data_IF_410809102549
#
_entry.id   IF_410809102549
#
_cell.length_a   1.000
_cell.length_b   1.000
_cell.length_c   1.000
_cell.angle_alpha   90.00
_cell.angle_beta   90.00
_cell.angle_gamma   90.00
#
_symmetry.space_group_name_H-M   'P 1'
#
loop_
_entity.id
_entity.type
_entity.pdbx_description
1 polymer ?
#
# COMPACT_ATOMS: atom_id res chain seq x y z
N UNK A 1 21.33 13.49 1.58
CA UNK A 1 20.41 13.58 0.49
C UNK A 1 19.36 11.99 0.68
N UNK A 2 18.05 11.76 0.95
CA UNK A 2 17.70 10.43 1.44
C UNK A 2 17.65 9.25 0.62
N UNK A 3 18.19 8.49 0.80
CA UNK A 3 18.17 7.24 0.33
C UNK A 3 16.86 6.66 -0.79
N UNK A 4 17.15 6.97 -2.45
CA UNK A 4 16.06 6.38 -2.67
C UNK A 4 15.59 4.85 -2.56
N UNK A 5 13.50 4.74 -2.33
CA UNK A 5 13.60 3.76 -2.06
C UNK A 5 13.27 2.82 -3.04
N UNK A 6 13.54 1.32 -2.64
CA UNK A 6 13.86 0.39 -3.74
C UNK A 6 12.95 0.54 -5.30
N UNK A 7 13.44 0.43 -6.25
CA UNK A 7 13.05 0.45 -7.60
C UNK A 7 12.47 1.99 -7.83
N UNK A 8 12.75 3.05 -7.33
CA UNK A 8 11.77 4.35 -7.35
C UNK A 8 12.46 5.19 -8.18
N UNK A 9 13.88 4.95 -8.39
CA UNK A 9 14.49 5.75 -9.41
C UNK A 9 14.18 4.63 -10.83
N UNK A 10 14.29 3.68 -11.04
CA UNK A 10 13.64 2.87 -12.08
C UNK A 10 12.24 3.12 -12.82
N UNK A 11 11.22 3.49 -11.56
CA UNK A 11 9.68 3.69 -11.86
C UNK A 11 9.14 4.99 -12.07
N UNK A 12 10.19 6.00 -11.68
CA UNK A 12 9.79 7.46 -11.85
C UNK A 12 9.99 7.95 -13.24
N UNK A 13 11.00 7.35 -14.12
CA UNK A 13 10.46 8.04 -15.54
C UNK A 13 9.18 7.39 -16.15
N UNK A 14 8.64 6.44 -15.62
CA UNK A 14 7.17 5.55 -16.31
C UNK A 14 6.41 6.18 -15.30
N UNK A 15 6.30 7.09 -14.43
CA UNK A 15 5.09 7.34 -13.86
C UNK A 15 5.12 8.84 -13.69
N UNK A 16 5.96 8.95 -14.23
CA UNK A 16 6.17 10.88 -14.37
C UNK A 16 6.32 11.14 -16.18
N UNK A 17 7.36 10.93 -16.60
CA UNK A 17 7.32 11.63 -17.92
C UNK A 17 6.86 10.75 -18.96
N UNK A 18 7.10 9.41 -18.80
CA UNK A 18 6.68 8.55 -20.18
C UNK A 18 5.46 7.95 -19.65
N UNK A 19 4.46 8.59 -18.10
CA UNK A 19 3.02 8.24 -18.08
C UNK A 19 1.73 8.55 -19.60
N UNK A 20 0.79 7.52 -19.50
CA UNK A 20 0.18 7.69 -20.06
C UNK A 20 -0.80 9.06 -20.18
N UNK A 21 -1.00 9.58 -18.74
CA UNK A 21 -1.61 11.10 -18.28
C UNK A 21 -1.22 11.26 -17.28
N UNK A 22 -1.20 13.05 -17.03
CA UNK A 22 -1.28 13.25 -15.92
C UNK A 22 -2.60 13.63 -15.06
N UNK A 23 -2.19 13.81 -13.71
CA UNK A 23 -3.45 14.38 -13.05
C UNK A 23 -3.51 15.87 -12.94
N UNK A 24 -4.23 16.82 -13.33
CA UNK A 24 -4.35 17.72 -12.83
C UNK A 24 -4.47 18.28 -11.12
N UNK A 25 -3.75 19.45 -11.69
CA UNK A 25 -3.03 20.09 -10.52
C UNK A 25 -3.58 20.46 -9.48
N UNK A 26 -5.15 20.79 -9.44
CA UNK A 26 -5.78 20.93 -8.52
C UNK A 26 -5.88 19.48 -8.06
N UNK A 27 -6.04 18.50 -8.73
CA UNK A 27 -6.29 17.24 -8.35
C UNK A 27 -5.30 16.59 -7.34
N UNK A 28 -4.26 16.96 -7.75
CA UNK A 28 -3.20 16.48 -6.98
C UNK A 28 -2.70 17.11 -5.57
N UNK A 29 -2.87 18.71 -5.91
CA UNK A 29 -3.23 19.28 -4.53
C UNK A 29 -4.31 18.70 -3.61
N UNK A 30 -5.36 18.68 -4.21
CA UNK A 30 -7.04 18.03 -3.43
C UNK A 30 -6.14 16.48 -3.15
N UNK A 31 -5.45 15.64 -3.47
CA UNK A 31 -5.08 14.09 -2.80
C UNK A 31 -4.52 14.49 -1.98
N UNK A 32 -3.54 15.37 -1.96
CA UNK A 32 -2.40 15.69 -0.91
C UNK A 32 -2.52 16.23 0.31
N UNK A 33 -3.88 17.15 -0.05
CA UNK A 33 -4.74 17.82 1.28
C UNK A 33 -5.89 16.54 2.02
N UNK A 34 -6.62 15.85 1.20
CA UNK A 34 -7.57 14.93 1.74
C UNK A 34 -6.84 13.34 2.13
N UNK A 35 -5.84 12.93 1.12
CA UNK A 35 -5.74 11.79 1.34
C UNK A 35 -5.40 11.15 2.82
N UNK A 36 -4.37 12.06 3.99
CA UNK A 36 -4.35 11.75 4.91
C UNK A 36 -5.29 11.28 6.01
N UNK A 37 -6.37 12.51 5.72
CA UNK A 37 -7.96 11.81 6.29
C UNK A 37 -8.27 11.19 6.15
N UNK A 38 -8.41 10.75 4.63
CA UNK A 38 -9.17 9.53 3.63
C UNK A 38 -8.57 8.26 4.22
N UNK A 39 -7.44 8.07 4.53
CA UNK A 39 -6.45 7.37 5.11
C UNK A 39 -6.85 6.94 6.44
N UNK A 40 -6.51 8.03 7.01
CA UNK A 40 -7.05 7.44 8.61
C UNK A 40 -8.57 7.02 8.66
N UNK A 41 -9.32 7.19 8.05
CA UNK A 41 -10.72 6.51 7.60
C UNK A 41 -10.72 5.64 7.28
N UNK A 42 -10.55 5.30 6.25
CA UNK A 42 -10.08 3.88 5.99
C UNK A 42 -9.74 2.98 6.56
N UNK A 43 -8.53 3.36 7.42
CA UNK A 43 -8.05 2.49 8.32
C UNK A 43 -8.78 2.14 9.34
N UNK A 44 -9.54 3.51 10.19
CA UNK A 44 -10.71 3.47 11.14
C UNK A 44 -11.70 2.68 10.90
N UNK A 45 -12.36 2.53 9.68
CA UNK A 45 -12.92 1.49 9.00
C UNK A 45 -12.87 -0.19 9.11
N UNK A 46 -11.49 -0.15 8.93
CA UNK A 46 -10.59 -1.31 8.24
C UNK A 46 -10.91 -2.29 9.44
N UNK A 47 -10.60 -1.54 10.72
CA UNK A 47 -10.02 -2.01 11.79
C UNK A 47 -10.67 -3.29 12.21
N UNK A 48 -11.84 -3.20 12.24
CA UNK A 48 -12.68 -4.47 12.88
C UNK A 48 -12.24 -5.76 11.88
N UNK A 49 -12.28 -5.07 10.73
CA UNK A 49 -11.90 -6.55 9.63
C UNK A 49 -10.09 -7.20 9.96
N UNK A 50 -9.43 -5.97 10.27
CA UNK A 50 -7.67 -6.51 10.79
C UNK A 50 -7.73 -7.07 11.74
N UNK A 51 -8.86 -6.92 12.82
CA UNK A 51 -8.83 -7.52 14.07
C UNK A 51 -9.37 -8.76 14.33
N UNK A 52 -10.84 -9.03 12.93
CA UNK A 52 -11.14 -10.04 13.06
C UNK A 52 -9.90 -11.19 12.13
N UNK A 53 -9.22 -10.79 11.26
CA UNK A 53 -8.07 -11.62 10.65
C UNK A 53 -7.09 -11.83 11.07
N UNK A 54 -6.72 -10.84 12.14
CA UNK A 54 -5.59 -10.92 13.26
C UNK A 54 -6.15 -12.38 14.54
N UNK A 55 -7.64 -12.17 14.88
CA UNK A 55 -7.96 -13.08 15.57
C UNK A 55 -8.05 -14.42 14.99
N UNK A 56 -9.32 -14.33 13.93
CA UNK A 56 -9.69 -15.95 13.56
C UNK A 56 -8.58 -16.37 12.60
N UNK A 57 -7.87 -15.16 11.70
CA UNK A 57 -6.99 -15.78 11.26
C UNK A 57 -5.90 -16.31 11.66
N UNK A 58 -5.61 -15.87 12.99
CA UNK A 58 -4.20 -16.64 13.33
C UNK A 58 -5.13 -17.78 14.19
N UNK A 59 -6.09 -17.87 14.60
CA UNK A 59 -6.60 -19.27 15.79
C UNK A 59 -6.96 -19.95 14.08
N UNK A 60 -7.13 -20.00 13.39
CA UNK A 60 -6.95 -21.02 12.31
C UNK A 60 -5.20 -21.73 11.50
N UNK A 61 -4.32 -20.73 12.10
CA UNK A 61 -3.44 -20.94 11.02
C UNK A 61 -3.12 -22.44 11.40
N UNK A 62 -3.19 -23.03 12.60
CA UNK A 62 -3.01 -24.45 12.75
C UNK A 62 -3.52 -25.22 11.71
N UNK A 63 -4.78 -25.37 11.50
CA UNK A 63 -6.07 -25.70 10.77
C UNK A 63 -5.79 -25.48 9.42
N UNK A 64 -4.85 -24.61 8.98
CA UNK A 64 -4.22 -24.33 7.05
C UNK A 64 -3.40 -25.46 7.53
N UNK A 65 -2.40 -26.45 8.25
CA UNK A 65 -1.45 -27.11 8.34
C UNK A 65 -2.15 -28.48 7.53
N UNK A 66 -3.39 -28.30 8.07
CA UNK A 66 -4.20 -29.94 7.80
C UNK A 66 -3.78 -30.05 6.08
N UNK A 67 -4.10 -28.71 5.14
CA UNK A 67 -4.33 -28.72 3.69
C UNK A 67 -3.33 -29.29 3.24
N UNK A 68 -1.75 -29.56 4.32
CA UNK A 68 -0.56 -29.70 3.77
C UNK A 68 0.30 -28.92 3.83
N UNK A 69 1.45 -28.97 4.17
CA UNK A 69 2.85 -27.88 4.23
C UNK A 69 2.69 -26.65 3.74
N UNK A 70 2.52 -27.14 2.24
CA UNK A 70 2.39 -25.71 1.38
C UNK A 70 1.55 -24.92 2.03
N UNK A 71 0.42 -25.22 1.92
CA UNK A 71 -0.70 -24.33 2.16
C UNK A 71 -0.79 -23.85 3.89
N UNK A 72 -0.44 -24.55 4.40
CA UNK A 72 -0.27 -24.23 5.84
C UNK A 72 1.07 -22.60 5.71
N UNK A 73 2.30 -22.84 5.29
CA UNK A 73 3.31 -22.02 4.59
C UNK A 73 2.83 -20.45 3.66
N UNK A 74 2.16 -21.63 2.78
CA UNK A 74 1.43 -19.83 2.19
C UNK A 74 0.53 -18.99 2.40
N UNK A 75 -0.01 -19.60 3.66
CA UNK A 75 -1.35 -19.14 4.29
C UNK A 75 -0.68 -17.66 5.41
N UNK A 76 0.24 -18.55 6.03
CA UNK A 76 1.28 -18.11 6.75
C UNK A 76 2.13 -16.82 6.03
N UNK A 77 2.85 -17.18 5.32
CA UNK A 77 3.50 -15.82 4.09
C UNK A 77 2.12 -14.55 4.32
N UNK A 78 1.28 -15.64 3.52
CA UNK A 78 0.02 -14.15 3.10
C UNK A 78 -0.66 -13.50 4.16
N UNK A 79 -0.64 -14.04 5.73
CA UNK A 79 -1.25 -13.60 6.32
C UNK A 79 0.12 -12.32 7.04
N UNK A 80 1.36 -12.77 7.11
CA UNK A 80 2.77 -11.78 7.00
C UNK A 80 2.36 -10.61 6.76
N UNK A 81 2.43 -10.86 5.58
CA UNK A 81 2.64 -9.87 4.15
C UNK A 81 1.48 -8.75 4.40
N UNK A 82 0.06 -9.35 4.53
CA UNK A 82 -0.87 -8.57 4.65
C UNK A 82 -1.29 -7.39 6.37
N UNK A 83 -0.33 -8.23 6.60
CA UNK A 83 0.41 -7.55 8.88
C UNK A 83 1.13 -6.41 8.31
N UNK A 84 2.23 -6.45 7.36
CA UNK A 84 3.24 -5.40 7.07
C UNK A 84 2.50 -4.57 6.43
N UNK A 85 1.65 -4.70 5.59
CA UNK A 85 1.09 -3.88 4.68
C UNK A 85 -0.01 -2.72 5.73
N UNK A 86 -0.68 -3.18 6.75
CA UNK A 86 -1.20 -2.77 7.86
C UNK A 86 -0.65 -1.52 8.42
N UNK A 87 0.80 -1.96 8.72
CA UNK A 87 1.59 -1.40 9.56
C UNK A 87 2.10 -0.08 8.56
N UNK A 88 2.79 -0.82 7.50
CA UNK A 88 2.90 0.28 6.51
C UNK A 88 1.86 1.58 6.27
N UNK A 89 0.56 1.22 6.51
CA UNK A 89 -0.20 1.91 5.92
C UNK A 89 -0.27 3.19 7.53
N UNK A 90 -0.56 2.71 8.52
CA UNK A 90 -0.39 3.16 9.85
C UNK A 90 0.71 4.25 9.78
N UNK A 91 1.75 3.63 9.43
CA UNK A 91 3.08 4.05 9.93
C UNK A 91 3.47 5.42 8.92
N UNK A 92 2.66 5.19 7.77
CA UNK A 92 2.44 6.65 6.60
C UNK A 92 1.56 7.70 6.93
N UNK A 93 0.72 7.86 8.05
CA UNK A 93 -0.18 8.57 8.50
C UNK A 93 0.15 9.60 9.17
N UNK A 94 1.60 9.94 10.29
CA UNK A 94 1.85 10.71 10.62
C UNK A 94 2.86 11.44 9.94
N UNK A 95 3.28 10.89 8.38
CA UNK A 95 4.29 11.49 7.39
C UNK A 95 3.25 12.00 6.59
N UNK A 96 2.38 11.35 6.63
CA UNK A 96 1.08 12.22 5.24
C UNK A 96 0.66 13.36 6.04
N UNK A 97 -0.01 13.54 7.24
CA UNK A 97 -0.17 14.90 7.72
C UNK A 97 0.96 15.36 7.70
N UNK A 98 2.11 15.54 7.41
CA UNK A 98 3.18 16.47 7.79
C UNK A 98 3.93 16.67 6.04
N UNK A 99 3.43 16.37 5.61
CA UNK A 99 3.94 15.93 4.33
C UNK A 99 5.05 15.44 4.30
N UNK A 100 5.37 14.45 4.71
CA UNK A 100 7.54 14.81 4.79
C UNK A 100 7.90 13.08 4.19
N UNK A 101 8.93 12.84 3.99
CA UNK A 101 9.51 11.97 2.70
C UNK A 101 8.98 10.72 3.14
N UNK A 102 9.36 10.38 4.86
CA UNK A 102 8.90 9.52 5.00
C UNK A 102 7.89 8.59 4.96
N UNK A 103 6.51 9.30 4.91
CA UNK A 103 5.14 8.99 4.43
C UNK A 103 4.96 8.80 3.65
N UNK A 104 5.64 9.40 2.42
CA UNK A 104 5.25 9.19 1.02
C UNK A 104 6.39 7.54 0.65
N UNK A 105 7.25 7.17 1.30
CA UNK A 105 8.04 6.29 0.94
C UNK A 105 7.17 5.07 1.81
N UNK A 106 6.81 5.20 3.24
CA UNK A 106 5.72 3.90 3.49
C UNK A 106 4.56 3.58 2.64
N UNK A 107 3.33 4.88 2.12
CA UNK A 107 2.59 4.51 1.47
C UNK A 107 3.30 4.12 -0.01
N UNK A 108 4.32 4.09 -0.74
CA UNK A 108 4.97 3.61 -1.68
C UNK A 108 4.85 1.91 -1.44
N UNK A 109 5.75 1.58 -0.02
CA UNK A 109 5.84 0.75 -0.19
C UNK A 109 4.47 -0.54 0.47
N UNK A 110 3.57 0.20 0.94
CA UNK A 110 2.04 -0.06 1.30
C UNK A 110 1.25 -0.74 -0.06
N UNK A 111 1.96 0.76 -0.91
CA UNK A 111 1.15 0.07 -2.51
C UNK A 111 1.54 -0.87 -3.42
N UNK A 112 3.09 -0.81 -3.33
CA UNK A 112 3.62 -2.32 -3.57
C UNK A 112 3.04 -3.54 -2.81
N UNK A 113 3.33 -3.78 -1.67
CA UNK A 113 2.49 -4.89 -1.01
C UNK A 113 1.01 -5.09 -1.29
N UNK A 114 0.03 -4.20 -1.70
CA UNK A 114 -1.11 -3.98 -2.03
C UNK A 114 -1.10 -4.86 -3.78
N UNK A 115 -0.31 -4.67 -4.73
CA UNK A 115 -0.03 -4.96 -5.84
C UNK A 115 0.62 -6.24 -5.64
N UNK A 116 1.17 -6.89 -4.92
CA UNK A 116 1.83 -8.32 -5.36
C UNK A 116 0.65 -8.94 -4.58
N UNK A 117 -0.24 -8.14 -3.73
CA UNK A 117 -1.32 -9.17 -2.80
C UNK A 117 -2.33 -9.53 -3.76
N UNK A 118 -2.43 -8.51 -5.17
CA UNK A 118 -3.51 -8.27 -5.99
C UNK A 118 -3.49 -9.45 -6.85
N UNK A 119 -1.57 -9.43 -7.38
CA UNK A 119 -1.11 -10.34 -8.26
C UNK A 119 -1.66 -11.83 -7.72
N UNK A 120 -0.91 -11.86 -6.60
CA UNK A 120 -1.21 -13.39 -5.74
C UNK A 120 -2.38 -13.65 -5.88
N UNK A 121 -3.44 -12.99 -5.39
CA UNK A 121 -5.19 -13.18 -6.11
C UNK A 121 -5.60 -12.93 -7.32
N UNK A 122 -4.98 -12.89 -8.32
CA UNK A 122 -5.06 -12.94 -9.64
C UNK A 122 -5.96 -11.94 -9.61
N UNK A 123 -6.02 -10.78 -8.87
CA UNK A 123 -7.17 -9.68 -9.00
C UNK A 123 -7.01 -8.72 -10.34
N UNK A 124 -7.17 -9.33 -11.44
CA UNK A 124 -6.50 -7.76 -12.47
C UNK A 124 -7.27 -6.56 -11.61
N UNK A 125 -8.55 -6.61 -10.96
CA UNK A 125 -8.57 -4.96 -11.08
C UNK A 125 -8.21 -4.31 -9.80
N UNK A 126 -7.61 -5.39 -9.17
CA UNK A 126 -6.88 -4.47 -7.53
C UNK A 126 -5.85 -4.20 -8.33
N UNK A 127 -4.64 -4.92 -9.17
CA UNK A 127 -3.76 -4.58 -10.20
C UNK A 127 -4.08 -3.08 -10.52
N UNK A 128 -4.62 -3.27 -11.49
CA UNK A 128 -5.45 -1.82 -12.34
C UNK A 128 -5.38 -0.77 -10.67
N UNK A 129 -6.28 -0.77 -9.89
CA UNK A 129 -6.16 0.44 -9.31
C UNK A 129 -5.26 0.41 -8.62
N UNK A 130 -3.96 -0.57 -8.06
CA UNK A 130 -2.71 -0.38 -7.28
C UNK A 130 -1.68 0.32 -8.35
N UNK A 131 -2.09 0.71 -9.88
CA UNK A 131 -1.14 0.86 -10.61
C UNK A 131 -1.30 2.49 -10.62
N UNK A 132 -2.58 2.42 -10.76
CA UNK A 132 -2.95 4.20 -10.45
C UNK A 132 -3.18 4.79 -9.35
N UNK A 133 -3.21 4.33 -8.84
CA UNK A 133 -2.66 4.52 -7.20
C UNK A 133 -0.95 5.10 -7.11
N UNK A 134 -0.26 4.30 -7.49
CA UNK A 134 1.16 4.39 -7.50
C UNK A 134 1.53 5.27 -8.20
N UNK A 135 0.54 5.43 -9.45
CA UNK A 135 1.08 6.60 -10.62
C UNK A 135 0.56 7.88 -9.88
N UNK A 136 -0.28 7.43 -9.39
CA UNK A 136 -0.65 8.84 -8.49
C UNK A 136 0.18 9.75 -7.27
N UNK A 137 0.77 8.61 -6.45
CA UNK A 137 1.76 8.81 -5.34
C UNK A 137 3.08 9.38 -6.36
N UNK A 138 3.73 8.95 -7.81
CA UNK A 138 4.93 9.25 -8.14
C UNK A 138 4.49 10.67 -8.32
N UNK A 139 3.26 11.04 -9.38
CA UNK A 139 2.87 12.27 -9.79
C UNK A 139 2.78 13.71 -8.08
N UNK A 140 2.48 13.55 -7.19
CA UNK A 140 2.47 13.74 -6.06
C UNK A 140 3.72 13.98 -5.30
N UNK A 141 4.70 13.07 -5.45
CA UNK A 141 6.13 12.75 -4.79
C UNK A 141 6.65 14.53 -4.69
N UNK A 142 6.18 15.20 -5.68
CA UNK A 142 7.68 16.63 -5.39
C UNK A 142 6.56 17.42 -4.17
N UNK A 143 5.42 17.15 -3.75
CA UNK A 143 4.88 17.67 -2.62
C UNK A 143 5.24 17.19 -1.00
N UNK A 144 5.65 15.76 -0.96
CA UNK A 144 6.93 15.38 0.36
C UNK A 144 7.74 15.75 0.07
N UNK A 145 8.49 16.57 1.55
CA UNK A 145 10.13 16.94 1.68
C UNK A 145 10.09 15.90 2.39
#
# INVERSE_FOLDING_TARGET
MAQPAVLESELAPYFTTKAPFQFPVNFREGFVKYWPIVSLVLLLISLPAILAFLGIGAAFMPVSFLGGLGTGFFYTVVMVFSLIGVVLRALALPGLFNRTRSGWVFSYYAELLSILGSLLSISIIGVLFGLLFLLLLFQVRSYYR
#
